data_IF_723787054954
#
_entry.id   IF_723787054954
#
_cell.length_a   1.000
_cell.length_b   1.000
_cell.length_c   1.000
_cell.angle_alpha   90.00
_cell.angle_beta   90.00
_cell.angle_gamma   90.00
#
_symmetry.space_group_name_H-M   'P 1'
#
loop_
_entity.id
_entity.type
_entity.pdbx_description
1 polymer ?
#
# COMPACT_ATOMS: atom_id res chain seq x y z
N UNK A 1 1.29 -4.93 -46.73
CA UNK A 1 2.94 -4.76 -47.04
C UNK A 1 3.45 -3.39 -45.78
N UNK A 2 4.59 -3.96 -45.41
CA UNK A 2 5.12 -3.12 -44.82
C UNK A 2 4.94 -2.06 -44.05
N UNK A 3 5.01 -1.48 -42.80
CA UNK A 3 6.89 -1.01 -42.20
C UNK A 3 6.88 -0.87 -41.28
N UNK A 4 8.33 -2.04 -40.92
CA UNK A 4 8.98 -2.08 -39.59
C UNK A 4 9.80 -1.32 -39.41
N UNK A 5 10.34 -0.16 -38.23
CA UNK A 5 11.56 0.10 -38.46
C UNK A 5 11.77 0.14 -36.57
N UNK A 6 13.00 -1.23 -37.16
CA UNK A 6 14.72 -0.66 -36.63
C UNK A 6 14.82 0.02 -35.65
N UNK A 7 15.67 -0.87 -34.54
CA UNK A 7 16.09 -0.68 -33.71
C UNK A 7 17.33 -0.09 -34.04
N UNK A 8 18.08 1.02 -33.01
CA UNK A 8 19.43 1.35 -33.07
C UNK A 8 20.11 1.63 -32.06
N UNK A 9 20.68 0.29 -31.73
CA UNK A 9 21.65 -0.32 -30.39
C UNK A 9 23.08 0.27 -30.72
N UNK A 10 23.65 1.46 -30.18
CA UNK A 10 24.84 1.89 -30.63
C UNK A 10 25.36 2.25 -29.03
N UNK A 11 26.86 0.95 -28.89
CA UNK A 11 28.00 1.47 -28.01
C UNK A 11 27.58 0.64 -26.72
N UNK A 12 27.93 -0.22 -26.38
CA UNK A 12 29.54 0.07 -25.23
C UNK A 12 30.26 -1.36 -25.26
N UNK A 13 31.53 -1.19 -26.59
CA UNK A 13 32.32 -2.27 -26.31
C UNK A 13 33.80 -1.77 -25.70
N UNK A 14 33.96 -2.25 -24.44
CA UNK A 14 35.27 -2.49 -23.91
C UNK A 14 35.13 -3.20 -22.48
N UNK A 15 35.78 -4.40 -22.66
CA UNK A 15 36.87 -5.20 -21.81
C UNK A 15 37.76 -4.44 -21.40
N UNK A 16 38.24 -4.46 -19.56
CA UNK A 16 39.12 -4.84 -19.22
C UNK A 16 39.40 -6.66 -18.00
N UNK A 17 40.35 -6.90 -18.70
CA UNK A 17 40.90 -7.99 -18.20
C UNK A 17 41.24 -8.37 -16.46
N UNK A 18 40.68 -9.21 -16.03
CA UNK A 18 41.62 -10.00 -14.51
C UNK A 18 42.64 -9.18 -14.31
N UNK A 19 42.60 -8.84 -13.00
CA UNK A 19 43.70 -9.50 -11.70
C UNK A 19 43.62 -10.20 -10.75
N UNK A 20 44.36 -11.52 -10.79
CA UNK A 20 44.29 -12.31 -9.66
C UNK A 20 45.75 -11.80 -8.62
N UNK A 21 45.82 -12.02 -7.25
CA UNK A 21 46.99 -11.95 -6.50
C UNK A 21 46.37 -11.17 -5.15
N UNK A 22 46.54 -11.31 -4.05
CA UNK A 22 47.80 -12.01 -3.58
C UNK A 22 47.64 -12.60 -1.95
N UNK A 23 47.89 -14.21 -1.80
CA UNK A 23 48.31 -14.18 -1.02
C UNK A 23 49.62 -14.27 0.51
N UNK A 24 49.64 -13.90 1.34
CA UNK A 24 50.44 -13.91 2.23
C UNK A 24 50.69 -12.76 3.02
N UNK A 25 50.81 -12.43 4.58
CA UNK A 25 50.88 -13.30 5.41
C UNK A 25 51.43 -12.98 6.83
N UNK A 26 50.82 -13.95 7.80
CA UNK A 26 51.71 -13.72 9.65
C UNK A 26 50.92 -13.14 10.11
N UNK A 27 50.03 -13.94 11.14
CA UNK A 27 50.58 -13.35 12.39
C UNK A 27 49.90 -13.09 13.86
N UNK A 28 49.59 -14.09 14.61
CA UNK A 28 49.26 -14.21 16.02
C UNK A 28 47.66 -13.92 16.69
N UNK A 29 47.37 -14.37 17.40
CA UNK A 29 47.51 -15.39 18.16
C UNK A 29 46.43 -16.37 18.16
N UNK A 30 46.64 -17.84 18.39
CA UNK A 30 46.30 -19.05 19.44
C UNK A 30 45.52 -19.19 20.68
N UNK A 31 44.27 -18.77 20.62
CA UNK A 31 43.44 -19.61 21.90
C UNK A 31 42.55 -20.16 21.69
N UNK A 32 42.21 -21.32 22.04
CA UNK A 32 41.36 -22.81 22.01
C UNK A 32 40.70 -22.10 23.78
N UNK A 33 39.43 -23.12 23.88
CA UNK A 33 38.29 -23.12 24.71
C UNK A 33 38.82 -23.79 25.57
N UNK A 34 38.83 -23.07 26.95
CA UNK A 34 38.21 -23.54 28.28
C UNK A 34 37.00 -23.90 28.69
N UNK A 35 36.48 -24.90 28.76
CA UNK A 35 35.37 -25.39 29.47
C UNK A 35 35.28 -25.24 31.10
N UNK A 36 34.15 -24.74 31.72
CA UNK A 36 33.64 -25.82 32.71
C UNK A 36 32.28 -25.32 33.24
N UNK A 37 31.38 -25.98 33.45
CA UNK A 37 29.90 -26.22 33.85
C UNK A 37 29.70 -25.34 35.50
N UNK A 38 28.53 -24.43 35.63
CA UNK A 38 27.97 -24.72 37.11
C UNK A 38 26.33 -24.56 36.78
N UNK A 39 25.70 -25.84 37.35
CA UNK A 39 24.14 -26.29 37.65
C UNK A 39 23.16 -25.53 38.40
N UNK A 40 21.92 -25.77 38.21
CA UNK A 40 20.89 -25.68 38.85
C UNK A 40 20.44 -24.39 39.43
N UNK A 41 18.98 -23.90 38.76
CA UNK A 41 17.69 -24.37 39.58
C UNK A 41 17.08 -23.27 39.99
N UNK A 42 16.22 -23.30 39.89
CA UNK A 42 14.31 -23.71 40.21
C UNK A 42 13.34 -22.70 39.65
N UNK A 43 12.33 -23.22 39.48
CA UNK A 43 11.00 -23.10 39.95
C UNK A 43 10.26 -21.63 39.25
N UNK A 44 9.24 -21.55 38.26
CA UNK A 44 8.24 -22.33 38.46
C UNK A 44 7.02 -21.50 39.53
N UNK A 45 6.37 -20.43 39.53
CA UNK A 45 5.11 -20.02 39.60
C UNK A 45 3.70 -19.39 38.62
N UNK A 46 3.10 -20.91 38.41
CA UNK A 46 1.83 -20.39 37.80
C UNK A 46 0.71 -20.05 39.11
N UNK A 47 0.14 -18.95 39.12
CA UNK A 47 -1.15 -18.87 39.44
C UNK A 47 -2.02 -18.17 38.68
N UNK A 48 -3.17 -19.11 38.74
CA UNK A 48 -4.28 -18.28 38.07
C UNK A 48 -5.34 -17.75 39.22
N UNK A 49 -6.40 -17.49 38.55
CA UNK A 49 -7.61 -16.54 39.27
C UNK A 49 -7.92 -15.10 39.57
N UNK A 50 -8.94 -14.33 38.57
CA UNK A 50 -10.07 -14.71 38.59
C UNK A 50 -10.46 -13.01 39.57
N UNK A 51 -11.66 -12.75 38.61
CA UNK A 51 -12.79 -11.87 39.05
C UNK A 51 -12.23 -10.60 40.29
N UNK A 52 -12.39 -9.34 39.55
CA UNK A 52 -13.56 -8.42 40.12
C UNK A 52 -13.94 -7.33 39.12
N UNK A 53 -14.98 -7.74 38.96
CA UNK A 53 -16.16 -6.26 38.26
C UNK A 53 -17.45 -6.60 38.51
N UNK A 54 -17.72 -5.78 39.82
CA UNK A 54 -18.63 -5.68 40.75
C UNK A 54 -19.68 -4.15 39.56
N UNK A 55 -20.91 -4.73 39.79
CA UNK A 55 -22.06 -3.99 39.81
C UNK A 55 -22.41 -2.98 39.04
N UNK A 56 -23.65 -3.06 38.69
CA UNK A 56 -25.21 -2.62 38.32
C UNK A 56 -25.15 -1.39 37.73
N UNK A 57 -26.15 -1.30 36.49
CA UNK A 57 -27.52 -1.11 36.51
C UNK A 57 -27.80 0.88 36.39
N UNK A 58 -28.17 1.36 35.78
CA UNK A 58 -29.61 2.19 35.77
C UNK A 58 -29.18 2.97 35.07
N UNK A 59 -29.90 4.07 33.82
CA UNK A 59 -31.85 4.10 33.39
C UNK A 59 -32.34 4.41 32.64
N UNK A 60 -32.91 4.89 32.27
CA UNK A 60 -34.07 5.75 31.27
C UNK A 60 -33.86 5.99 30.05
N UNK A 61 -34.56 5.34 28.66
CA UNK A 61 -35.24 6.11 27.64
C UNK A 61 -35.98 7.14 28.47
N UNK A 62 -36.43 7.98 27.51
CA UNK A 62 -37.55 8.42 26.44
C UNK A 62 -37.04 9.14 25.40
N UNK A 63 -38.03 8.95 24.07
CA UNK A 63 -38.84 10.11 23.71
C UNK A 63 -38.26 10.73 22.26
N UNK A 64 -38.74 10.63 20.50
CA UNK A 64 -39.43 11.03 20.12
C UNK A 64 -40.57 11.85 20.16
N UNK A 65 -40.81 12.74 19.02
CA UNK A 65 -42.36 12.62 17.92
C UNK A 65 -41.89 13.76 16.99
N UNK A 66 -42.35 13.34 16.06
CA UNK A 66 -43.44 14.29 14.98
C UNK A 66 -42.73 14.68 13.32
N UNK A 67 -42.99 13.96 12.60
CA UNK A 67 -43.53 14.47 11.12
C UNK A 67 -44.65 15.92 11.39
N UNK A 68 -44.46 16.48 10.36
CA UNK A 68 -45.90 16.03 9.39
C UNK A 68 -45.56 15.91 7.63
N UNK A 69 -46.13 14.80 6.88
CA UNK A 69 -46.54 14.92 5.86
C UNK A 69 -47.70 16.74 4.91
N UNK A 70 -46.63 16.47 3.41
CA UNK A 70 -47.36 16.71 2.85
C UNK A 70 -47.37 15.91 1.39
N UNK A 71 -48.16 15.12 0.86
CA UNK A 71 -49.26 15.46 -0.02
C UNK A 71 -49.48 16.05 -0.95
N UNK A 72 -48.66 15.70 -2.78
CA UNK A 72 -50.11 15.42 -3.04
C UNK A 72 -49.67 14.77 -5.01
N UNK A 73 -50.23 13.54 -5.28
CA UNK A 73 -50.66 13.35 -6.58
C UNK A 73 -51.53 14.25 -7.51
N UNK A 74 -50.85 14.25 -8.69
CA UNK A 74 -51.45 13.24 -9.63
C UNK A 74 -51.14 12.80 -11.30
N UNK A 75 -51.80 11.75 -11.07
CA UNK A 75 -51.27 11.13 -12.81
C UNK A 75 -51.89 11.75 -13.98
N UNK A 76 -51.23 12.07 -14.83
CA UNK A 76 -51.89 11.77 -16.51
C UNK A 76 -51.55 11.12 -17.26
N UNK A 77 -52.24 9.97 -18.01
CA UNK A 77 -51.88 9.32 -19.18
C UNK A 77 -51.42 9.39 -20.10
N UNK A 78 -50.81 9.02 -21.74
CA UNK A 78 -51.14 8.76 -22.50
C UNK A 78 -49.77 9.04 -23.79
N UNK A 79 -49.47 8.08 -24.72
CA UNK A 79 -48.85 8.21 -26.15
C UNK A 79 -48.00 7.54 -26.52
N UNK A 80 -48.51 6.22 -26.85
CA UNK A 80 -47.51 5.16 -27.61
C UNK A 80 -47.41 6.24 -29.25
N UNK A 81 -45.90 6.36 -29.50
CA UNK A 81 -45.53 5.71 -31.34
C UNK A 81 -44.20 6.10 -31.34
N UNK A 82 -43.41 5.26 -32.07
CA UNK A 82 -42.48 5.56 -33.66
C UNK A 82 -41.34 6.35 -33.03
N UNK A 83 -39.98 5.99 -33.37
CA UNK A 83 -39.36 5.27 -34.23
C UNK A 83 -38.69 7.04 -35.02
N UNK A 84 -37.30 6.90 -34.50
CA UNK A 84 -36.18 7.06 -35.42
C UNK A 84 -35.05 6.49 -35.12
N UNK A 85 -34.48 5.83 -35.60
CA UNK A 85 -33.04 5.13 -35.20
C UNK A 85 -31.75 6.65 -36.09
N UNK A 86 -30.92 6.86 -34.65
CA UNK A 86 -29.67 7.46 -34.94
C UNK A 86 -28.61 6.71 -34.76
N UNK A 87 -28.03 5.79 -35.14
CA UNK A 87 -26.75 5.06 -34.77
C UNK A 87 -25.70 6.22 -34.16
N UNK A 88 -24.74 5.87 -33.65
CA UNK A 88 -23.67 6.40 -33.43
C UNK A 88 -23.18 7.81 -32.28
N UNK A 89 -23.73 7.64 -31.26
CA UNK A 89 -21.97 7.87 -30.49
C UNK A 89 -21.79 7.09 -29.49
N UNK A 90 -20.62 5.81 -29.67
CA UNK A 90 -19.77 5.49 -28.38
C UNK A 90 -19.70 6.24 -27.58
N UNK A 91 -20.46 7.00 -26.57
CA UNK A 91 -19.92 7.74 -25.23
C UNK A 91 -19.54 6.51 -24.47
N UNK A 92 -18.18 6.14 -24.24
CA UNK A 92 -18.23 5.63 -23.20
C UNK A 92 -18.94 6.38 -21.92
N UNK A 93 -20.03 5.92 -21.34
CA UNK A 93 -20.19 6.59 -19.98
C UNK A 93 -19.37 6.53 -19.03
N UNK A 94 -18.65 7.70 -18.55
CA UNK A 94 -18.17 8.24 -17.81
C UNK A 94 -18.92 7.83 -16.44
N UNK A 95 -18.85 6.72 -15.60
CA UNK A 95 -19.30 6.28 -14.77
C UNK A 95 -18.83 7.89 -13.77
N UNK A 96 -19.77 8.12 -13.31
CA UNK A 96 -19.74 9.31 -12.31
C UNK A 96 -19.87 8.27 -10.76
N UNK A 97 -18.77 7.42 -10.78
CA UNK A 97 -18.53 6.80 -9.84
C UNK A 97 -18.43 7.21 -8.48
N UNK A 98 -19.59 6.84 -7.55
CA UNK A 98 -19.40 6.98 -6.26
C UNK A 98 -18.52 6.01 -6.12
N UNK A 99 -17.22 7.40 -5.44
CA UNK A 99 -15.77 6.59 -5.35
C UNK A 99 -16.18 4.79 -4.05
N UNK A 100 -15.33 4.50 -3.77
CA UNK A 100 -14.86 3.48 -2.46
C UNK A 100 -15.84 3.59 -1.37
N UNK A 101 -16.76 3.02 -0.66
CA UNK A 101 -16.95 2.98 0.60
C UNK A 101 -15.92 3.01 1.47
N UNK A 102 -15.11 1.92 1.55
CA UNK A 102 -13.99 1.70 2.08
C UNK A 102 -13.11 0.67 1.49
N UNK A 103 -12.04 -0.09 2.02
CA UNK A 103 -10.61 -1.03 1.22
C UNK A 103 -11.27 -2.06 1.35
N UNK A 104 -12.81 -2.91 1.59
CA UNK A 104 -13.25 -3.97 1.33
C UNK A 104 -14.46 -3.87 0.41
N UNK A 105 -14.75 -2.79 0.13
CA UNK A 105 -15.30 -2.38 -1.47
C UNK A 105 -15.22 -2.34 -2.36
N UNK A 106 -13.32 -2.18 -2.58
CA UNK A 106 -12.16 -2.13 -3.44
C UNK A 106 -12.27 -3.47 -3.80
N UNK A 107 -12.87 -3.88 -5.40
CA UNK A 107 -12.74 -5.21 -6.21
C UNK A 107 -11.05 -5.44 -5.95
N UNK A 108 -10.69 -6.95 -6.69
CA UNK A 108 -9.19 -7.35 -7.01
C UNK A 108 -8.56 -6.88 -7.85
N UNK A 109 -9.37 -6.65 -9.12
CA UNK A 109 -8.80 -6.19 -10.45
C UNK A 109 -8.24 -4.87 -10.26
N UNK A 110 -9.02 -3.60 -9.39
CA UNK A 110 -8.88 -2.16 -9.10
C UNK A 110 -7.23 -2.07 -8.26
N UNK A 111 -7.38 -3.22 -7.45
CA UNK A 111 -6.69 -2.83 -6.26
C UNK A 111 -5.34 -3.53 -6.75
N UNK A 112 -5.29 -4.20 -7.95
CA UNK A 112 -3.84 -4.87 -8.72
C UNK A 112 -3.36 -4.11 -9.30
N UNK A 113 -4.65 -3.18 -9.98
CA UNK A 113 -4.24 -2.23 -11.05
C UNK A 113 -3.64 -0.92 -10.56
N UNK A 114 -4.00 -0.25 -9.51
CA UNK A 114 -3.23 0.76 -7.86
C UNK A 114 -1.80 -0.02 -7.90
N UNK A 115 -2.07 -0.75 -7.06
CA UNK A 115 -0.58 -1.97 -6.86
C UNK A 115 0.27 -1.75 -7.95
N UNK A 116 -0.02 -1.83 -9.37
CA UNK A 116 0.83 -2.10 -10.31
C UNK A 116 1.10 -0.14 -10.75
N UNK A 117 0.41 0.77 -10.58
CA UNK A 117 1.15 2.08 -10.57
C UNK A 117 2.16 2.09 -9.49
N UNK A 118 2.03 1.91 -8.68
CA UNK A 118 2.89 1.89 -6.90
C UNK A 118 4.22 1.34 -7.61
N UNK A 119 4.28 0.03 -7.96
CA UNK A 119 5.47 -0.83 -8.73
C UNK A 119 6.20 -0.30 -9.42
N UNK A 120 5.30 0.54 -10.72
CA UNK A 120 6.10 1.27 -11.43
C UNK A 120 6.87 2.53 -10.96
N UNK A 121 5.99 3.54 -10.48
CA UNK A 121 6.84 4.31 -9.30
C UNK A 121 8.41 4.09 -9.04
N UNK A 122 7.82 2.96 -8.27
CA UNK A 122 9.12 2.20 -7.24
C UNK A 122 9.81 1.91 -8.07
N UNK A 123 9.63 1.18 -9.57
CA UNK A 123 10.48 0.55 -10.19
C UNK A 123 11.42 1.40 -11.20
N UNK A 124 10.63 2.59 -11.32
CA UNK A 124 11.60 3.86 -12.06
C UNK A 124 12.22 4.80 -10.78
N UNK A 125 12.48 4.55 -9.26
CA UNK A 125 12.32 5.07 -8.25
C UNK A 125 11.52 7.12 -8.96
N UNK A 126 10.77 7.17 -9.63
CA UNK A 126 9.69 7.97 -9.51
C UNK A 126 9.48 8.88 -8.46
N UNK A 127 10.14 9.63 -7.49
CA UNK A 127 9.53 10.64 -6.24
C UNK A 127 8.16 11.20 -6.68
N UNK A 128 7.86 11.96 -7.95
CA UNK A 128 6.76 12.89 -8.05
C UNK A 128 5.65 12.01 -8.43
N UNK A 129 5.90 11.14 -9.13
CA UNK A 129 4.80 9.53 -9.38
C UNK A 129 4.31 8.96 -8.39
N UNK A 130 5.49 8.79 -7.37
CA UNK A 130 5.13 8.40 -5.92
C UNK A 130 4.24 9.01 -5.25
N UNK A 131 4.65 10.10 -5.38
CA UNK A 131 3.80 11.37 -4.77
C UNK A 131 2.74 11.58 -5.23
N UNK A 132 2.56 11.81 -6.27
CA UNK A 132 1.02 12.16 -6.93
C UNK A 132 0.17 10.76 -6.77
N UNK A 133 0.55 9.62 -6.50
CA UNK A 133 -0.20 8.55 -5.69
C UNK A 133 -1.08 8.49 -4.58
N UNK A 134 0.22 9.24 -3.78
CA UNK A 134 -0.10 9.53 -2.71
C UNK A 134 -1.02 10.39 -1.45
N UNK A 135 -2.05 10.25 -0.55
CA UNK A 135 -2.34 11.37 0.04
C UNK A 135 -2.03 11.84 1.06
N UNK A 136 -2.54 12.61 1.73
CA UNK A 136 -1.58 13.55 2.89
C UNK A 136 -2.72 13.59 3.43
N UNK A 137 -2.09 13.69 5.43
CA UNK A 137 -0.86 13.28 5.76
C UNK A 137 -0.48 11.63 5.41
N UNK A 138 0.66 11.61 4.55
CA UNK A 138 1.69 10.34 4.50
C UNK A 138 2.10 10.09 5.87
N UNK A 139 1.89 8.52 6.36
CA UNK A 139 3.14 8.38 7.21
C UNK A 139 4.54 7.50 6.81
N UNK A 140 5.42 8.26 7.05
CA UNK A 140 7.07 7.67 6.48
C UNK A 140 7.43 6.68 7.80
N UNK A 141 7.86 5.41 7.81
CA UNK A 141 8.36 4.94 9.25
C UNK A 141 9.85 4.40 8.59
N UNK A 142 10.80 5.27 8.77
CA UNK A 142 12.27 5.20 8.87
C UNK A 142 12.82 4.64 9.81
N UNK A 143 13.71 3.61 9.89
CA UNK A 143 14.35 2.96 10.43
C UNK A 143 15.25 3.57 12.25
N UNK A 144 15.55 4.90 11.43
CA UNK A 144 15.78 5.73 12.42
C UNK A 144 14.34 6.82 13.25
N UNK A 145 13.24 6.46 12.68
CA UNK A 145 12.03 6.93 13.46
C UNK A 145 11.08 7.33 12.43
N UNK A 146 10.00 7.69 12.59
CA UNK A 146 9.21 8.02 11.76
C UNK A 146 8.37 9.38 11.61
N UNK A 147 7.80 10.02 10.40
CA UNK A 147 7.49 11.15 9.60
C UNK A 147 6.41 10.94 9.57
N UNK A 148 5.02 12.54 9.86
CA UNK A 148 4.00 12.45 9.06
C UNK A 148 4.63 13.21 7.78
N UNK A 149 4.62 12.88 6.59
CA UNK A 149 4.39 14.38 5.44
C UNK A 149 3.06 14.71 5.22
N UNK A 150 2.95 16.35 5.37
CA UNK A 150 1.36 16.85 5.68
C UNK A 150 1.47 17.54 3.93
N UNK A 151 2.30 17.25 3.48
CA UNK A 151 1.95 18.03 1.49
C UNK A 151 3.00 17.00 0.71
N UNK A 152 2.72 17.28 -0.64
CA UNK A 152 3.38 16.52 -1.22
C UNK A 152 4.50 17.05 -1.33
N UNK A 153 4.84 17.92 -1.48
CA UNK A 153 5.83 18.97 -1.04
C UNK A 153 7.04 18.54 -0.40
N UNK A 154 6.99 18.23 0.76
CA UNK A 154 7.21 17.83 2.11
C UNK A 154 7.79 16.15 1.77
N UNK A 155 7.12 15.33 0.82
CA UNK A 155 7.53 13.98 0.88
C UNK A 155 8.71 14.18 0.05
N UNK A 156 8.27 14.34 -1.25
CA UNK A 156 9.57 15.08 -2.62
C UNK A 156 10.62 15.30 -1.65
N UNK A 157 10.80 16.66 -0.93
CA UNK A 157 11.58 17.19 -0.07
C UNK A 157 12.38 16.27 0.91
N UNK A 158 12.10 14.74 1.28
CA UNK A 158 12.47 13.80 1.77
C UNK A 158 13.84 12.97 0.68
N UNK A 159 13.55 12.93 -0.16
CA UNK A 159 14.81 12.82 -1.50
C UNK A 159 14.37 11.28 -1.62
N UNK A 160 14.84 11.28 -2.94
CA UNK A 160 14.76 10.31 -3.95
C UNK A 160 15.52 8.87 -3.19
N UNK A 161 16.53 9.07 -2.85
CA UNK A 161 17.35 7.64 -1.90
C UNK A 161 17.33 7.43 -0.74
N UNK A 162 16.26 8.75 -0.07
CA UNK A 162 16.15 8.12 1.18
C UNK A 162 14.95 7.12 1.06
N UNK A 163 14.00 7.86 0.46
CA UNK A 163 12.50 7.27 -0.14
C UNK A 163 12.19 5.71 -0.56
N UNK A 164 13.26 5.40 -1.79
CA UNK A 164 13.64 4.32 -2.32
C UNK A 164 15.20 3.85 -2.15
N UNK A 165 14.96 3.01 -0.81
CA UNK A 165 16.25 2.06 -0.63
C UNK A 165 15.90 1.04 -1.37
N UNK A 166 17.29 0.24 -1.67
CA UNK A 166 17.51 -1.27 -2.39
C UNK A 166 16.12 -2.42 -1.60
N UNK A 167 16.18 -2.36 -0.43
CA UNK A 167 15.07 -3.28 0.10
C UNK A 167 13.67 -2.88 -0.26
N UNK A 168 13.54 -1.40 -0.41
CA UNK A 168 11.98 -0.98 -1.13
C UNK A 168 11.66 -1.62 -1.85
N UNK A 169 13.01 -0.93 -2.80
CA UNK A 169 12.62 -1.09 -4.51
C UNK A 169 12.84 -2.79 -4.82
N UNK A 170 13.37 -3.51 -4.25
CA UNK A 170 13.17 -5.27 -4.40
C UNK A 170 11.82 -5.47 -3.72
N UNK A 171 11.42 -4.98 -2.22
CA UNK A 171 10.28 -5.85 -1.69
C UNK A 171 9.07 -5.32 -2.76
N UNK A 172 9.02 -4.26 -2.91
CA UNK A 172 7.80 -3.45 -3.59
C UNK A 172 7.51 -4.42 -5.02
N UNK A 173 8.92 -3.93 -5.63
CA UNK A 173 9.46 -4.52 -7.03
C UNK A 173 8.39 -5.96 -7.27
N UNK A 174 8.72 -6.91 -6.78
CA UNK A 174 8.21 -8.39 -6.20
C UNK A 174 7.00 -8.59 -6.07
N UNK A 175 6.55 -7.78 -5.27
CA UNK A 175 5.29 -7.54 -4.66
C UNK A 175 3.82 -8.40 -5.95
N UNK A 176 3.17 -9.66 -5.63
CA UNK A 176 2.30 -9.54 -6.26
C UNK A 176 0.82 -9.30 -6.17
N UNK A 177 0.84 -8.57 -6.91
CA UNK A 177 -0.65 -7.17 -6.88
C UNK A 177 -1.92 -8.38 -7.06
N UNK A 178 -1.79 -9.36 -7.76
CA UNK A 178 -2.99 -10.27 -7.40
C UNK A 178 -3.58 -11.29 -6.87
N UNK A 179 -2.55 -10.97 -5.35
CA UNK A 179 -2.77 -11.85 -4.18
C UNK A 179 -2.92 -10.69 -2.97
N UNK A 180 -3.07 -9.07 -3.29
CA UNK A 180 -3.45 -8.30 -2.52
C UNK A 180 -5.23 -8.70 -1.96
N UNK A 181 -5.13 -8.64 -0.62
CA UNK A 181 -6.30 -8.24 0.70
C UNK A 181 -6.34 -7.26 1.14
N UNK A 182 -8.22 -7.15 1.21
CA UNK A 182 -8.12 -5.67 2.11
C UNK A 182 -8.30 -6.12 3.18
N UNK A 183 -7.72 -4.51 4.10
CA UNK A 183 -7.90 -4.96 5.89
C UNK A 183 -8.30 -3.29 6.44
N UNK A 184 -8.21 -3.16 7.38
CA UNK A 184 -8.81 -1.79 7.69
C UNK A 184 -7.12 -1.04 7.29
N UNK A 185 -6.70 -1.30 7.67
CA UNK A 185 -5.46 -0.57 6.60
C UNK A 185 -5.45 0.09 5.94
N UNK A 186 -5.85 -1.24 4.48
CA UNK A 186 -5.44 -1.01 3.49
C UNK A 186 -5.11 -1.95 2.93
N UNK A 187 -4.07 -1.73 1.89
CA UNK A 187 -3.88 -3.41 1.33
C UNK A 187 -1.95 -2.88 1.25
N UNK A 188 -2.01 -4.48 1.72
CA UNK A 188 -0.06 -3.80 1.95
C UNK A 188 0.80 -4.44 0.54
N UNK A 189 1.68 -3.82 0.15
CA UNK A 189 2.11 -4.11 -1.29
C UNK A 189 3.87 -4.55 -0.75
N UNK A 190 3.96 -5.57 -1.00
CA UNK A 190 5.51 -6.35 -0.28
C UNK A 190 5.58 -7.90 -0.89
N UNK A 191 6.59 -8.18 -1.38
CA UNK A 191 6.84 -9.54 -1.54
C UNK A 191 7.32 -10.58 -0.54
N UNK A 192 7.44 -9.95 0.63
CA UNK A 192 8.09 -10.54 1.81
C UNK A 192 7.65 -9.80 3.30
N UNK A 193 8.44 -10.22 4.24
CA UNK A 193 8.40 -9.60 5.54
C UNK A 193 9.41 -8.83 5.22
N UNK A 194 9.37 -7.12 5.61
CA UNK A 194 9.91 -6.39 5.34
C UNK A 194 9.55 -4.37 4.68
N UNK A 195 9.93 -4.03 3.87
CA UNK A 195 9.75 -2.78 3.85
C UNK A 195 8.54 -2.96 3.28
N UNK A 196 7.23 -2.36 3.32
CA UNK A 196 6.61 -2.21 2.11
C UNK A 196 5.59 -1.02 2.31
N UNK A 197 4.71 -0.68 1.02
CA UNK A 197 3.73 0.29 0.67
C UNK A 197 2.67 -0.08 1.30
N UNK A 198 1.90 0.79 2.15
CA UNK A 198 0.12 0.68 2.52
C UNK A 198 -0.25 2.06 1.40
N UNK A 199 -1.60 0.86 0.73
CA UNK A 199 -2.66 1.63 -0.26
C UNK A 199 -4.04 1.43 0.28
N UNK A 200 -4.52 2.44 0.26
CA UNK A 200 -6.02 2.67 1.06
C UNK A 200 -7.14 3.83 0.64
N UNK A 201 -8.44 3.25 0.41
CA UNK A 201 -9.35 4.43 0.18
C UNK A 201 -9.48 4.87 1.22
N UNK A 202 -9.66 6.58 0.37
CA UNK A 202 -9.42 7.93 1.06
C UNK A 202 -10.41 8.61 0.04
N UNK A 203 -10.74 9.11 0.50
CA UNK A 203 -12.34 10.14 0.32
C UNK A 203 -12.81 9.54 -1.34
N UNK A 204 -13.13 8.16 -1.05
CA UNK A 204 -13.42 6.63 -2.10
C UNK A 204 -12.56 6.75 -3.41
N UNK A 205 -11.34 7.24 -2.95
CA UNK A 205 -10.20 6.92 -4.50
C UNK A 205 -8.59 5.96 -3.68
N UNK A 206 -8.53 5.54 -4.15
CA UNK A 206 -6.90 4.86 -3.72
C UNK A 206 -6.05 5.52 -4.03
N UNK A 207 -5.43 5.95 -2.84
CA UNK A 207 -4.08 6.18 -2.94
C UNK A 207 -2.86 5.91 -1.97
N UNK A 208 -1.87 6.21 -1.59
CA UNK A 208 -0.87 5.40 -0.50
C UNK A 208 -1.34 6.34 0.52
N UNK A 209 -0.52 5.75 1.76
CA UNK A 209 -1.16 6.15 3.11
C UNK A 209 -0.28 5.54 4.41
N UNK A 210 0.81 4.93 3.51
CA UNK A 210 2.05 4.51 4.61
C UNK A 210 3.59 4.01 3.66
N UNK A 211 4.34 4.39 4.01
CA UNK A 211 6.03 3.84 3.65
C UNK A 211 6.69 3.08 4.97
N UNK A 212 6.77 1.49 5.38
CA UNK A 212 7.39 1.32 6.05
C UNK A 212 8.67 0.86 5.82
N UNK A 213 9.49 0.51 6.61
CA UNK A 213 11.26 0.26 6.39
C UNK A 213 11.49 -0.69 7.29
#
# INVERSE_FOLDING_TARGET
MKKKSVIAAVGMMSLWLAACGQAGGTGNVQTEPSVVETVQETQSSEAASVVEETQAAQTEAPAEPTVPVQTEAPVQTGGSAETEAVLEASSTETQASSGYEDNFAVDSEAAAAFGTQVKEAVAAQDLEALADLAAYPLYVGFTDGSVNVTSREEFVALGAERVFTPELVESVGNADVNSLSPSMAGFALSSNDGPNIIFSVVNGSLAIQGINY
#
